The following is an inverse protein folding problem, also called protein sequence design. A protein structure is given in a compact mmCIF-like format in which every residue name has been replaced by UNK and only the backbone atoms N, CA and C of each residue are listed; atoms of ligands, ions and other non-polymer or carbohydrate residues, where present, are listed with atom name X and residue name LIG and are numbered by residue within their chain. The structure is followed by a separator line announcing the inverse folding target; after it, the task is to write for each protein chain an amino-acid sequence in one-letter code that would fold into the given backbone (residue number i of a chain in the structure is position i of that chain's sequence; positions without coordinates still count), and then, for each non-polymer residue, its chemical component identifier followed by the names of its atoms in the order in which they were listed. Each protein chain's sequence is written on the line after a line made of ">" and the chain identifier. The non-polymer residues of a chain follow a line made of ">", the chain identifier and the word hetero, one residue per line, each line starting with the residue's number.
data_IF_041685334843
#
_entry.id   IF_041685334843
#
_cell.length_a   1.000
_cell.length_b   1.000
_cell.length_c   1.000
_cell.angle_alpha   90.00
_cell.angle_beta   90.00
_cell.angle_gamma   90.00
#
_symmetry.space_group_name_H-M   'P 1'
#
loop_
_entity.id
_entity.type
_entity.pdbx_description
1 polymer ?
#
# COMPACT_ATOMS: atom_id res chain seq x y z
N UNK A 1 17.94 -7.97 -28.41
CA UNK A 1 16.89 -8.25 -27.46
C UNK A 1 16.49 -7.54 -26.24
N UNK A 2 15.92 -6.35 -26.03
CA UNK A 2 15.62 -5.97 -24.94
C UNK A 2 14.41 -6.71 -24.11
N UNK A 3 14.92 -7.40 -22.87
CA UNK A 3 13.87 -7.60 -21.83
C UNK A 3 12.95 -6.90 -22.03
N UNK A 4 11.55 -7.37 -21.81
CA UNK A 4 10.75 -6.79 -21.70
C UNK A 4 10.43 -6.49 -20.17
N UNK A 5 10.92 -5.58 -19.61
CA UNK A 5 11.08 -4.80 -18.38
C UNK A 5 9.10 -4.10 -18.04
N UNK A 6 8.34 -5.46 -18.07
CA UNK A 6 6.51 -5.05 -17.93
C UNK A 6 6.97 -4.03 -16.20
N UNK A 7 6.24 -3.57 -16.33
CA UNK A 7 5.83 -3.13 -14.89
C UNK A 7 5.54 -3.42 -14.00
N UNK A 8 5.74 -3.74 -12.85
CA UNK A 8 4.72 -4.48 -11.48
C UNK A 8 3.81 -3.42 -10.79
N UNK A 9 2.34 -3.67 -11.33
CA UNK A 9 1.18 -3.05 -10.84
C UNK A 9 0.64 -3.67 -9.67
N UNK A 10 0.94 -2.46 -8.63
CA UNK A 10 -0.20 -3.20 -6.91
C UNK A 10 -1.38 -1.85 -6.95
N UNK A 11 -2.42 -2.86 -7.13
CA UNK A 11 -3.40 -1.94 -6.90
C UNK A 11 -4.39 -2.09 -5.63
N UNK A 12 -4.31 -0.98 -4.73
CA UNK A 12 -4.88 -1.23 -3.56
C UNK A 12 -6.34 -0.40 -3.58
N UNK A 13 -7.33 -0.96 -3.42
CA UNK A 13 -8.95 -0.27 -3.83
C UNK A 13 -9.15 1.00 -2.86
N UNK A 14 -8.64 -0.09 -1.69
CA UNK A 14 -9.09 0.99 -0.24
C UNK A 14 -7.98 0.83 0.68
N UNK A 15 -7.00 1.41 0.56
CA UNK A 15 -5.82 1.16 1.16
C UNK A 15 -6.18 0.74 2.97
N UNK A 16 -6.89 1.96 3.50
CA UNK A 16 -7.58 1.88 5.14
C UNK A 16 -8.41 0.72 5.62
N UNK A 17 -9.08 0.16 4.46
CA UNK A 17 -9.82 -1.43 4.65
C UNK A 17 -8.94 -2.28 4.37
N UNK A 18 -8.33 -2.45 3.76
CA UNK A 18 -7.12 -3.82 2.80
C UNK A 18 -6.48 -3.61 4.09
N UNK A 19 -5.91 -2.95 4.62
CA UNK A 19 -5.08 -2.99 5.66
C UNK A 19 -5.67 -3.71 7.00
N UNK A 20 -6.66 -3.04 7.46
CA UNK A 20 -7.36 -3.62 8.41
C UNK A 20 -7.66 -5.17 8.07
N UNK A 21 -8.02 -5.64 7.03
CA UNK A 21 -8.14 -7.06 6.78
C UNK A 21 -7.06 -8.19 6.33
N UNK A 22 -6.21 -7.10 6.04
CA UNK A 22 -5.36 -7.81 5.81
C UNK A 22 -4.30 -8.32 7.00
N UNK A 23 -4.05 -7.25 8.06
CA UNK A 23 -3.42 -7.89 9.17
C UNK A 23 -3.66 -7.17 10.62
N UNK A 24 -3.40 -7.73 11.58
CA UNK A 24 -4.15 -6.98 12.87
C UNK A 24 -3.64 -5.61 13.38
N UNK A 25 -4.40 -5.24 14.47
CA UNK A 25 -3.29 -3.89 14.46
C UNK A 25 -2.45 -4.06 15.62
N UNK A 26 -1.74 -5.05 15.48
CA UNK A 26 -0.97 -5.15 16.49
C UNK A 26 0.59 -5.23 15.13
N UNK A 27 0.63 -6.00 14.47
CA UNK A 27 1.16 -6.45 13.38
C UNK A 27 1.33 -5.65 12.24
N UNK A 28 0.84 -4.31 12.46
CA UNK A 28 0.38 -3.38 11.14
C UNK A 28 2.07 -3.06 10.82
N UNK A 29 2.63 -2.64 12.11
CA UNK A 29 4.22 -1.83 11.62
C UNK A 29 4.87 -2.59 11.04
N UNK A 30 5.25 -4.28 12.07
CA UNK A 30 5.63 -4.98 11.00
C UNK A 30 5.41 -5.66 9.52
N UNK A 31 4.38 -5.25 8.98
CA UNK A 31 3.72 -6.21 8.05
C UNK A 31 4.22 -4.67 7.37
N UNK A 32 3.96 -3.84 7.04
CA UNK A 32 4.50 -2.09 6.64
C UNK A 32 5.78 -2.16 6.22
N UNK A 33 6.72 -2.61 6.99
CA UNK A 33 7.74 -2.55 7.44
C UNK A 33 8.28 -3.49 5.66
N UNK A 34 8.28 -4.65 6.15
CA UNK A 34 8.20 -6.54 5.09
C UNK A 34 7.68 -5.69 3.48
N UNK A 35 6.60 -4.69 3.35
CA UNK A 35 6.21 -4.31 2.15
C UNK A 35 7.34 -3.12 1.47
N UNK A 36 7.40 -2.40 2.53
CA UNK A 36 8.97 -1.21 2.45
C UNK A 36 9.99 -2.16 1.63
N UNK A 37 10.65 -3.23 2.70
CA UNK A 37 11.80 -3.89 2.35
C UNK A 37 11.46 -4.56 0.58
N UNK A 38 10.13 -4.94 0.32
CA UNK A 38 9.70 -5.97 -0.59
C UNK A 38 9.75 -5.41 -2.05
N UNK A 39 8.94 -3.76 -1.73
CA UNK A 39 9.39 -3.03 -2.83
C UNK A 39 10.63 -2.15 -2.96
N UNK A 40 11.46 -1.89 -1.98
CA UNK A 40 12.71 -1.75 -2.36
C UNK A 40 13.80 -2.62 -2.48
N UNK A 41 13.03 -3.63 -2.51
CA UNK A 41 13.94 -5.18 -3.33
C UNK A 41 13.73 -5.64 -5.28
N UNK A 42 12.37 -4.77 -4.93
CA UNK A 42 12.44 -4.77 -6.43
C UNK A 42 12.55 -3.55 -7.82
N UNK A 43 13.49 -4.25 -8.83
CA UNK A 43 13.80 -3.40 -9.62
C UNK A 43 12.73 -3.33 -10.54
N UNK A 44 13.07 -1.89 -11.30
CA UNK A 44 12.03 -1.68 -12.62
C UNK A 44 11.03 -1.00 -11.99
N UNK A 45 9.65 -0.55 -12.89
CA UNK A 45 9.02 0.75 -12.80
C UNK A 45 7.80 -0.15 -12.18
N UNK A 46 7.42 0.47 -10.79
CA UNK A 46 6.35 0.42 -9.87
C UNK A 46 5.26 0.96 -10.06
N UNK A 47 3.89 0.67 -9.99
CA UNK A 47 3.13 1.74 -10.58
C UNK A 47 2.26 0.93 -9.34
N UNK A 48 1.93 2.20 -8.63
CA UNK A 48 1.05 2.01 -7.06
C UNK A 48 0.02 2.49 -7.31
N UNK A 49 -1.29 2.06 -7.76
CA UNK A 49 -2.90 2.26 -7.91
C UNK A 49 -3.47 2.29 -6.62
N UNK A 50 -3.60 3.17 -5.78
CA UNK A 50 -4.62 3.78 -4.77
C UNK A 50 -5.91 4.23 -4.96
N UNK A 51 -7.03 3.41 -4.76
CA UNK A 51 -8.23 3.70 -4.64
C UNK A 51 -8.34 4.82 -3.46
N UNK A 52 -9.45 5.80 -3.27
CA UNK A 52 -9.94 6.40 -2.56
C UNK A 52 -10.97 5.71 -1.64
N UNK A 53 -10.51 5.57 -0.38
CA UNK A 53 -10.53 5.20 1.05
C UNK A 53 -12.35 5.88 1.26
N UNK A 54 -13.15 4.66 1.44
CA UNK A 54 -14.15 5.04 1.81
C UNK A 54 -14.90 6.21 3.17
N UNK A 55 -13.64 5.58 4.07
CA UNK A 55 -14.06 6.78 5.28
C UNK A 55 -13.15 7.92 5.21
N UNK A 56 -13.11 8.19 4.12
CA UNK A 56 -12.77 9.31 4.39
C UNK A 56 -13.67 10.79 3.97
N UNK A 57 -14.90 10.30 3.55
CA UNK A 57 -15.88 11.30 3.68
C UNK A 57 -16.47 11.77 4.66
N UNK A 58 -16.09 11.22 5.89
CA UNK A 58 -16.20 12.02 7.47
C UNK A 58 -14.98 13.23 7.52
N UNK A 59 -15.28 13.84 8.37
CA UNK A 59 -14.48 15.16 8.50
C UNK A 59 -12.95 14.08 9.29
N UNK A 60 -12.02 15.23 8.34
CA UNK A 60 -10.90 14.70 8.30
C UNK A 60 -10.37 15.12 10.32
N UNK A 61 -10.60 14.10 11.21
CA UNK A 61 -10.34 14.37 12.40
C UNK A 61 -8.63 14.15 12.33
N UNK A 62 -7.67 15.35 12.14
CA UNK A 62 -6.22 15.51 12.69
C UNK A 62 -6.32 13.72 13.84
N UNK A 63 -5.06 12.87 13.53
CA UNK A 63 -4.53 11.91 14.31
C UNK A 63 -3.57 12.69 15.02
N UNK A 64 -3.21 13.53 16.26
CA UNK A 64 -2.46 14.07 16.81
C UNK A 64 -1.58 13.24 17.33
N UNK A 65 -0.38 13.39 16.67
CA UNK A 65 1.05 12.72 17.03
C UNK A 65 1.00 11.53 18.19
#
# INVERSE_FOLDING_TARGET
>A
MLPSLHPVIVYFPDSYQWLSRAVTKSNRKEFLHKVEQTFESLSGSIILICGQSKVENGPKEKEKL
#
